data_IF_383321275589
#
_entry.id   IF_383321275589
#
_cell.length_a   1.000
_cell.length_b   1.000
_cell.length_c   1.000
_cell.angle_alpha   90.00
_cell.angle_beta   90.00
_cell.angle_gamma   90.00
#
_symmetry.space_group_name_H-M   'P 1'
#
loop_
_entity.id
_entity.type
_entity.pdbx_description
1 polymer ?
#
# COMPACT_ATOMS: atom_id res chain seq x y z
N UNK A 1 -27.64 9.44 -2.40
CA UNK A 1 -27.68 7.63 -2.05
C UNK A 1 -27.12 7.73 -0.96
N UNK A 2 -27.55 7.45 0.21
CA UNK A 2 -27.09 7.26 1.72
C UNK A 2 -25.72 7.07 1.69
N UNK A 3 -24.69 7.37 2.11
CA UNK A 3 -23.39 7.26 2.05
C UNK A 3 -22.92 6.32 3.26
N UNK A 4 -22.89 5.17 3.41
CA UNK A 4 -22.99 3.77 4.33
C UNK A 4 -21.72 3.65 4.65
N UNK A 5 -21.05 4.20 5.60
CA UNK A 5 -19.33 4.16 7.09
C UNK A 5 -19.63 2.45 6.88
N UNK A 6 -18.50 1.77 7.01
CA UNK A 6 -18.53 0.48 7.39
C UNK A 6 -17.79 0.52 8.89
N UNK A 7 -18.04 0.33 9.93
CA UNK A 7 -17.80 -0.20 10.90
C UNK A 7 -16.82 -1.37 11.35
N UNK A 8 -15.76 -0.92 11.49
CA UNK A 8 -14.62 -2.31 11.49
C UNK A 8 -14.79 -3.08 13.24
N UNK A 9 -15.62 -2.26 13.69
CA UNK A 9 -16.14 -3.34 15.23
C UNK A 9 -17.22 -3.80 15.08
N UNK A 10 -18.03 -3.49 13.63
CA UNK A 10 -19.60 -4.77 13.32
C UNK A 10 -18.86 -5.51 12.59
N UNK A 11 -19.07 -7.32 13.35
CA UNK A 11 -18.94 -8.24 12.63
C UNK A 11 -19.52 -8.44 11.51
N UNK A 12 -20.66 -7.96 10.69
CA UNK A 12 -21.22 -7.78 9.72
C UNK A 12 -20.63 -6.67 8.80
N UNK A 13 -19.81 -5.70 8.81
CA UNK A 13 -18.97 -4.70 8.07
C UNK A 13 -18.14 -5.60 7.63
N UNK A 14 -17.46 -6.11 8.34
CA UNK A 14 -16.41 -6.83 8.54
C UNK A 14 -16.33 -8.05 7.45
N UNK A 15 -17.29 -9.18 7.39
CA UNK A 15 -17.65 -9.90 6.24
C UNK A 15 -18.12 -9.16 5.17
N UNK A 16 -18.47 -8.51 4.86
CA UNK A 16 -19.13 -8.19 3.73
C UNK A 16 -17.75 -6.90 3.22
N UNK A 17 -16.61 -6.77 3.94
CA UNK A 17 -15.43 -6.28 3.67
C UNK A 17 -14.30 -7.37 3.64
N UNK A 18 -14.53 -8.68 3.97
CA UNK A 18 -14.08 -9.91 3.92
C UNK A 18 -14.64 -10.26 2.04
N UNK A 19 -15.78 -10.63 2.03
CA UNK A 19 -16.19 -11.15 0.42
C UNK A 19 -15.55 -10.61 -0.80
N UNK A 20 -16.21 -9.06 -0.35
CA UNK A 20 -15.26 -7.96 -1.27
C UNK A 20 -13.82 -8.43 -1.61
N UNK A 21 -12.77 -8.64 -0.74
CA UNK A 21 -11.62 -8.50 -0.44
C UNK A 21 -11.19 -10.65 -1.61
N UNK A 22 -11.90 -11.07 -1.65
CA UNK A 22 -11.83 -12.96 -1.58
C UNK A 22 -12.68 -13.39 -2.32
N UNK A 23 -13.56 -12.81 -3.19
CA UNK A 23 -13.83 -13.38 -4.29
C UNK A 23 -13.14 -13.26 -5.39
N UNK A 24 -12.13 -14.38 -5.29
CA UNK A 24 -11.67 -14.76 -7.18
C UNK A 24 -12.49 -16.02 -7.78
N UNK A 25 -13.31 -14.92 -8.77
CA UNK A 25 -14.06 -15.34 -10.05
C UNK A 25 -13.28 -14.46 -11.13
N UNK A 26 -12.39 -14.83 -11.48
CA UNK A 26 -11.72 -13.86 -12.54
C UNK A 26 -10.73 -15.20 -13.61
N UNK A 27 -11.72 -15.68 -14.37
CA UNK A 27 -11.31 -15.64 -15.91
C UNK A 27 -12.18 -15.02 -16.96
N UNK A 28 -11.56 -14.23 -16.88
CA UNK A 28 -10.96 -13.47 -18.69
C UNK A 28 -10.01 -12.46 -18.75
N UNK A 29 -9.73 -12.80 -19.84
CA UNK A 29 -8.71 -13.18 -20.83
C UNK A 29 -7.71 -11.91 -20.88
N UNK A 30 -6.64 -11.35 -20.62
CA UNK A 30 -5.41 -10.73 -21.07
C UNK A 30 -5.05 -10.65 -22.82
N UNK A 31 -5.44 -10.11 -23.58
CA UNK A 31 -4.51 -10.39 -24.83
C UNK A 31 -3.47 -9.44 -24.23
N UNK A 32 -2.25 -10.09 -24.46
CA UNK A 32 -0.86 -9.98 -24.58
C UNK A 32 -0.31 -8.52 -25.67
N UNK A 33 -0.05 -7.55 -24.46
CA UNK A 33 1.32 -6.18 -24.83
C UNK A 33 1.72 -6.42 -24.02
N UNK A 34 3.17 -7.13 -24.75
CA UNK A 34 4.71 -7.08 -24.46
C UNK A 34 5.24 -6.80 -22.80
N UNK A 35 5.44 -8.15 -22.03
CA UNK A 35 6.35 -8.06 -20.86
C UNK A 35 7.85 -7.38 -21.09
N UNK A 36 7.78 -6.19 -20.90
CA UNK A 36 9.10 -5.33 -21.05
C UNK A 36 9.98 -6.27 -19.59
N UNK A 37 10.89 -6.05 -20.00
CA UNK A 37 12.33 -7.06 -19.68
C UNK A 37 12.02 -6.91 -17.85
N UNK A 38 12.08 -8.08 -17.16
CA UNK A 38 11.93 -8.52 -15.76
C UNK A 38 13.15 -8.05 -15.56
N UNK A 39 13.30 -6.97 -14.16
CA UNK A 39 14.63 -6.36 -13.62
C UNK A 39 14.41 -7.34 -12.30
N UNK A 40 15.52 -7.88 -12.14
CA UNK A 40 15.89 -8.40 -10.63
C UNK A 40 15.40 -8.52 -9.27
N UNK A 41 14.38 -8.05 -9.52
CA UNK A 41 13.40 -8.04 -7.60
C UNK A 41 12.61 -8.98 -8.17
N UNK A 42 12.93 -10.23 -7.98
CA UNK A 42 12.23 -11.39 -6.92
C UNK A 42 12.99 -12.82 -7.49
N UNK A 43 13.77 -13.12 -6.64
CA UNK A 43 13.54 -14.83 -6.40
C UNK A 43 12.37 -14.77 -5.86
N UNK A 44 11.69 -15.18 -6.82
CA UNK A 44 9.96 -15.43 -6.18
C UNK A 44 10.52 -16.90 -4.96
N UNK A 45 9.96 -16.52 -3.95
CA UNK A 45 9.51 -16.71 -2.71
C UNK A 45 7.75 -17.66 -3.39
N UNK A 46 7.86 -18.50 -3.50
CA UNK A 46 6.14 -18.88 -4.31
C UNK A 46 5.62 -19.14 -2.81
N UNK A 47 5.02 -18.00 -2.79
CA UNK A 47 3.69 -17.48 -1.74
C UNK A 47 2.46 -18.56 -2.17
N UNK A 48 3.09 -19.55 -0.94
CA UNK A 48 1.24 -20.56 -1.22
C UNK A 48 0.29 -20.39 -0.55
N UNK A 49 -0.92 -20.41 -0.96
CA UNK A 49 -2.43 -19.90 -0.73
C UNK A 49 -2.43 -20.30 0.67
N UNK A 50 -1.66 -21.92 1.46
CA UNK A 50 -1.86 -21.57 3.12
C UNK A 50 -1.12 -20.45 3.96
N UNK A 51 -0.59 -19.68 3.18
CA UNK A 51 0.06 -18.87 4.28
C UNK A 51 -0.91 -17.24 3.21
N UNK A 52 -1.42 -16.99 2.94
CA UNK A 52 -2.39 -16.32 2.78
C UNK A 52 -3.60 -16.27 3.86
N UNK A 53 -3.23 -15.69 4.91
CA UNK A 53 -4.47 -15.48 6.08
C UNK A 53 -4.98 -14.19 5.54
N UNK A 54 -6.03 -14.29 6.19
CA UNK A 54 -7.04 -13.12 6.46
C UNK A 54 -6.24 -11.81 6.97
N UNK A 55 -6.48 -10.94 6.94
CA UNK A 55 -5.32 -9.66 7.48
C UNK A 55 -6.33 -9.34 8.72
N UNK A 56 -5.52 -9.23 9.96
CA UNK A 56 -6.38 -8.68 11.04
C UNK A 56 -6.52 -7.01 11.04
N UNK A 57 -7.16 -6.53 11.62
CA UNK A 57 -6.76 -4.87 11.90
C UNK A 57 -5.57 -4.69 12.84
N UNK A 58 -4.84 -5.71 13.63
CA UNK A 58 -4.37 -5.51 14.77
C UNK A 58 -2.73 -5.85 13.77
N UNK A 59 -2.71 -6.59 12.82
CA UNK A 59 -1.57 -6.92 12.32
C UNK A 59 -1.83 -5.80 11.09
N UNK A 60 -2.67 -5.01 10.92
CA UNK A 60 -2.31 -3.84 9.69
C UNK A 60 -2.25 -2.83 10.76
N UNK A 61 -2.40 -2.62 11.72
CA UNK A 61 -1.77 -1.66 13.18
C UNK A 61 -0.22 -1.94 13.19
N UNK A 62 -0.05 -3.24 13.46
CA UNK A 62 1.45 -3.74 13.46
C UNK A 62 2.78 -3.11 12.42
N UNK A 63 1.72 -3.86 11.14
CA UNK A 63 2.68 -3.68 9.69
C UNK A 63 3.27 -1.86 9.31
N UNK A 64 2.18 -1.25 10.14
CA UNK A 64 1.83 -0.04 9.66
C UNK A 64 3.08 1.00 11.23
N UNK A 65 2.76 0.40 11.93
CA UNK A 65 3.89 0.69 13.17
C UNK A 65 5.61 0.24 12.58
N UNK A 66 5.64 -1.00 12.06
CA UNK A 66 6.74 -1.45 11.45
C UNK A 66 7.52 -0.45 10.39
N UNK A 67 6.68 0.39 9.25
CA UNK A 67 7.02 0.99 8.68
C UNK A 67 7.42 2.83 9.00
N UNK A 68 6.52 2.66 9.80
CA UNK A 68 7.08 4.00 10.76
C UNK A 68 8.55 3.88 11.59
N UNK A 69 8.67 2.48 11.71
CA UNK A 69 10.06 1.97 12.68
C UNK A 69 11.44 1.90 11.74
N UNK A 70 10.71 1.98 10.23
CA UNK A 70 11.92 1.28 9.89
C UNK A 70 12.17 3.32 9.27
N UNK A 71 11.24 4.10 9.54
CA UNK A 71 11.86 5.17 9.05
C UNK A 71 12.52 6.07 9.77
N UNK A 72 12.41 5.82 11.29
CA UNK A 72 13.00 6.17 12.30
C UNK A 72 14.53 5.57 12.24
N UNK A 73 14.61 4.62 11.88
CA UNK A 73 15.83 3.78 11.77
C UNK A 73 17.18 4.03 10.38
N UNK A 74 15.84 4.56 9.81
CA UNK A 74 16.58 5.52 7.93
C UNK A 74 16.89 4.39 7.09
N UNK A 75 16.05 3.10 7.41
CA UNK A 75 16.43 2.05 6.80
C UNK A 75 16.25 1.72 5.36
N UNK A 76 15.60 2.88 4.75
CA UNK A 76 14.69 3.01 3.54
C UNK A 76 15.31 2.73 2.39
N UNK A 77 16.42 1.71 2.35
CA UNK A 77 17.01 1.31 1.48
C UNK A 77 17.70 -0.37 1.63
N UNK A 78 17.14 -0.14 2.57
CA UNK A 78 17.74 -1.79 3.41
C UNK A 78 17.03 -3.28 2.93
N UNK A 79 17.35 -4.49 2.71
CA UNK A 79 16.75 -5.64 2.42
C UNK A 79 16.24 -5.76 3.45
N UNK A 80 14.72 -6.20 3.04
CA UNK A 80 14.38 -6.77 4.33
C UNK A 80 15.09 -8.11 5.00
N UNK A 81 15.64 -8.24 4.25
CA UNK A 81 16.30 -10.17 4.87
C UNK A 81 17.01 -9.49 5.99
N UNK A 82 18.13 -8.66 5.60
CA UNK A 82 18.94 -7.37 6.71
C UNK A 82 18.49 -7.06 7.34
N UNK A 83 17.16 -6.25 7.14
CA UNK A 83 16.09 -5.56 8.40
C UNK A 83 15.43 -6.16 9.21
N UNK A 84 14.71 -7.50 8.80
CA UNK A 84 14.27 -8.61 9.85
C UNK A 84 15.35 -9.76 10.34
N UNK A 85 16.64 -9.74 9.83
CA UNK A 85 17.59 -10.59 10.14
C UNK A 85 17.53 -12.37 9.95
N UNK A 86 18.21 -13.24 10.09
CA UNK A 86 18.33 -14.41 9.81
C UNK A 86 18.44 -15.25 11.15
N UNK A 87 19.43 -14.82 11.68
CA UNK A 87 20.39 -15.34 12.69
C UNK A 87 20.64 -14.08 13.93
N UNK A 88 19.86 -13.18 13.96
CA UNK A 88 19.93 -12.61 15.19
C UNK A 88 20.58 -10.82 15.19
N UNK A 89 21.29 -11.15 13.56
CA UNK A 89 21.78 -9.44 13.19
C UNK A 89 20.86 -8.63 12.53
N UNK A 90 19.77 -8.90 12.49
CA UNK A 90 18.42 -7.94 12.41
C UNK A 90 17.95 -6.65 12.98
N UNK A 91 16.96 -6.02 13.12
CA UNK A 91 16.46 -5.36 14.00
C UNK A 91 15.15 -6.14 15.06
N UNK A 92 15.96 -7.02 16.40
CA UNK A 92 14.87 -7.62 16.64
C UNK A 92 13.66 -7.25 16.66
N UNK A 93 12.77 -5.95 16.60
CA UNK A 93 11.84 -5.47 17.16
C UNK A 93 11.05 -5.80 16.10
N UNK A 94 11.42 -6.19 14.50
CA UNK A 94 10.57 -6.69 13.45
C UNK A 94 10.52 -8.14 13.51
N UNK A 95 11.28 -9.08 13.68
CA UNK A 95 10.99 -10.08 13.84
C UNK A 95 10.22 -10.51 15.02
N UNK A 96 10.05 -9.69 16.39
CA UNK A 96 9.23 -9.84 17.22
C UNK A 96 7.83 -9.43 17.02
N UNK A 97 7.55 -8.68 16.16
CA UNK A 97 5.85 -8.23 15.72
C UNK A 97 5.58 -8.73 15.09
N UNK A 98 6.40 -9.33 13.43
CA UNK A 98 5.44 -10.23 13.02
C UNK A 98 6.52 -11.09 11.80
N UNK A 99 6.40 -12.11 11.55
CA UNK A 99 7.50 -12.96 10.35
C UNK A 99 7.80 -12.27 9.09
N UNK A 100 8.82 -12.11 8.65
CA UNK A 100 9.51 -11.48 7.08
C UNK A 100 8.51 -11.85 6.37
N UNK A 101 7.59 -13.55 6.20
CA UNK A 101 7.00 -13.94 5.46
C UNK A 101 5.23 -12.95 5.01
N UNK A 102 5.24 -12.87 6.65
CA UNK A 102 3.59 -12.34 7.19
C UNK A 102 4.08 -10.77 5.92
N UNK A 103 5.28 -9.92 6.79
CA UNK A 103 5.52 -8.76 6.02
C UNK A 103 5.36 -8.42 4.84
N UNK A 104 6.59 -9.45 3.65
CA UNK A 104 5.83 -9.53 2.51
C UNK A 104 4.80 -9.95 1.77
N UNK A 105 3.82 -10.84 2.33
CA UNK A 105 2.64 -10.84 1.66
C UNK A 105 1.67 -9.47 1.92
N UNK A 106 2.25 -8.65 3.02
CA UNK A 106 0.83 -7.55 3.44
C UNK A 106 1.67 -6.79 1.84
N UNK A 107 2.67 -6.57 2.47
CA UNK A 107 3.39 -5.20 1.17
C UNK A 107 3.02 -5.56 -0.16
N UNK A 108 3.16 -6.96 -0.71
CA UNK A 108 2.24 -7.26 -2.16
C UNK A 108 0.81 -6.63 -2.26
N UNK A 109 0.04 -7.52 -1.21
CA UNK A 109 -1.46 -7.68 -1.48
C UNK A 109 -2.16 -6.51 -0.66
N UNK A 110 -1.77 -5.63 -0.47
CA UNK A 110 -2.12 -3.84 -0.01
C UNK A 110 -2.86 -3.86 -1.13
N UNK A 111 -4.40 -3.19 -0.94
CA UNK A 111 -4.98 -2.93 -1.88
C UNK A 111 -5.61 -1.56 -1.11
N UNK A 112 -6.36 -0.35 -1.57
CA UNK A 112 -6.94 0.54 -1.50
C UNK A 112 -8.39 1.01 -2.18
N UNK A 113 -8.63 0.06 -3.48
CA UNK A 113 -9.72 0.12 -4.17
C UNK A 113 -10.68 -1.43 -4.17
N UNK A 114 -11.89 -1.46 -4.43
CA UNK A 114 -12.84 -2.30 -3.68
C UNK A 114 -13.09 -3.06 -5.67
N UNK A 115 -13.01 -3.46 -5.88
CA UNK A 115 -13.22 -4.39 -7.57
C UNK A 115 -14.50 -4.19 -7.76
N UNK A 116 -15.76 -4.90 -6.93
CA UNK A 116 -16.97 -4.09 -7.31
C UNK A 116 -17.10 -2.62 -7.82
N UNK A 117 -16.72 -1.80 -7.35
CA UNK A 117 -16.78 -0.31 -7.70
C UNK A 117 -15.94 0.00 -8.61
N UNK A 118 -15.28 -0.16 -9.27
CA UNK A 118 -13.89 -0.33 -10.66
C UNK A 118 -14.88 0.23 -11.33
N UNK A 119 -16.10 0.29 -12.10
CA UNK A 119 -17.04 0.67 -13.21
C UNK A 119 -17.29 2.09 -13.14
N UNK A 120 -17.76 2.69 -11.37
CA UNK A 120 -17.83 3.75 -11.07
C UNK A 120 -16.63 4.67 -11.03
N UNK A 121 -15.37 4.09 -10.59
CA UNK A 121 -14.20 5.01 -10.25
C UNK A 121 -13.27 5.18 -11.10
N UNK A 122 -13.46 4.34 -12.65
CA UNK A 122 -13.05 4.46 -13.99
C UNK A 122 -13.58 5.72 -14.05
N UNK A 123 -14.53 6.13 -14.03
CA UNK A 123 -15.24 7.45 -14.07
C UNK A 123 -14.32 8.42 -13.61
N UNK A 124 -13.95 8.05 -12.52
CA UNK A 124 -13.15 9.25 -11.28
C UNK A 124 -11.37 9.92 -11.93
N UNK A 125 -11.22 8.88 -12.93
CA UNK A 125 -9.84 9.40 -13.50
C UNK A 125 -8.88 8.03 -12.92
N UNK A 126 -7.42 8.52 -13.24
CA UNK A 126 -6.43 7.74 -13.19
C UNK A 126 -5.94 7.50 -11.85
N UNK A 127 -6.09 8.69 -10.79
CA UNK A 127 -6.19 8.54 -9.00
C UNK A 127 -7.10 7.57 -8.52
N UNK A 128 -7.64 7.02 -8.92
CA UNK A 128 -9.06 6.09 -8.86
C UNK A 128 -8.50 5.08 -7.28
N UNK A 129 -7.46 4.47 -7.81
CA UNK A 129 -7.33 3.14 -7.04
C UNK A 129 -6.54 3.26 -5.21
N UNK A 130 -6.28 4.45 -5.59
CA UNK A 130 -5.96 5.21 -4.00
C UNK A 130 -6.83 6.12 -3.21
N UNK A 131 -7.82 6.84 -3.91
CA UNK A 131 -8.68 7.90 -3.95
C UNK A 131 -9.48 8.29 -2.77
N UNK A 132 -10.07 7.51 -2.45
CA UNK A 132 -11.02 6.97 -1.15
C UNK A 132 -10.18 7.21 0.30
N UNK A 133 -9.17 6.04 0.67
CA UNK A 133 -8.11 6.14 1.28
C UNK A 133 -7.38 7.97 1.59
N UNK A 134 -6.64 8.26 0.44
CA UNK A 134 -6.25 9.73 0.47
C UNK A 134 -7.51 10.60 1.00
N UNK A 135 -8.55 11.10 0.24
CA UNK A 135 -9.20 11.98 1.16
C UNK A 135 -9.84 11.96 2.01
N UNK A 136 -9.84 10.74 2.84
CA UNK A 136 -9.96 10.90 4.43
C UNK A 136 -9.17 11.26 5.17
N UNK A 137 -8.07 10.58 4.67
CA UNK A 137 -6.59 12.00 5.49
C UNK A 137 -6.50 13.04 5.25
N UNK A 138 -6.91 13.41 3.92
CA UNK A 138 -6.86 14.64 3.76
C UNK A 138 -8.00 15.80 5.01
N UNK A 139 -9.32 14.75 4.89
CA UNK A 139 -10.43 15.26 5.29
C UNK A 139 -9.75 15.44 7.17
N UNK A 140 -9.02 14.67 7.46
CA UNK A 140 -8.61 14.15 9.24
C UNK A 140 -7.49 15.49 9.40
N UNK A 141 -6.51 15.74 8.07
CA UNK A 141 -5.69 16.51 8.39
C UNK A 141 -6.65 18.18 8.53
N UNK A 142 -7.24 18.16 7.85
CA UNK A 142 -8.21 19.49 7.99
C UNK A 142 -8.52 19.82 8.89
N UNK A 143 -9.54 18.95 9.65
CA UNK A 143 -10.03 19.24 10.95
C UNK A 143 -9.32 19.14 11.67
N UNK A 144 -8.00 18.90 12.05
CA UNK A 144 -6.79 18.72 13.20
C UNK A 144 -6.12 19.95 13.09
N UNK A 145 -5.92 20.49 12.19
CA UNK A 145 -5.32 21.97 12.13
C UNK A 145 -5.78 23.24 11.23
N UNK A 146 -5.97 24.63 12.05
CA UNK A 146 -6.42 25.27 11.20
C UNK A 146 -5.25 26.49 10.75
N UNK A 147 -4.54 26.32 9.91
CA UNK A 147 -3.55 27.52 9.58
C UNK A 147 -3.81 28.79 10.25
N UNK A 148 -2.27 29.62 10.64
CA UNK A 148 -2.72 30.83 10.38
C UNK A 148 -2.74 31.66 9.39
N UNK A 149 -1.96 32.97 9.40
CA UNK A 149 -2.16 34.06 8.33
C UNK A 149 -1.37 33.48 7.45
N UNK A 150 0.20 33.03 7.47
CA UNK A 150 1.47 32.69 7.01
C UNK A 150 1.43 31.16 6.41
N UNK A 151 0.72 31.07 5.59
CA UNK A 151 0.76 29.36 4.97
C UNK A 151 2.16 29.96 3.50
N UNK A 152 2.40 28.18 2.78
CA UNK A 152 3.04 28.36 1.50
C UNK A 152 2.54 27.64 0.55
N UNK A 153 2.46 27.41 -0.26
CA UNK A 153 1.93 26.43 -1.62
C UNK A 153 3.10 25.85 -2.30
N UNK A 154 3.61 24.92 -2.11
CA UNK A 154 4.92 24.43 -2.83
C UNK A 154 3.79 23.07 -3.55
N UNK A 155 5.22 22.55 -4.17
CA UNK A 155 4.84 21.18 -5.03
C UNK A 155 5.79 19.96 -4.13
N UNK A 156 5.32 18.96 -3.84
CA UNK A 156 6.07 18.05 -3.45
C UNK A 156 5.92 16.64 -4.06
N UNK A 157 7.07 16.13 -4.67
CA UNK A 157 7.63 15.07 -5.39
C UNK A 157 7.37 13.71 -5.13
N UNK A 158 7.19 12.70 -5.07
CA UNK A 158 7.29 11.26 -4.61
C UNK A 158 7.77 10.33 -6.11
N UNK A 159 9.20 10.43 -5.48
CA UNK A 159 10.34 9.41 -6.65
C UNK A 159 9.50 8.34 -7.16
N UNK A 160 9.39 7.76 -8.22
CA UNK A 160 8.66 6.55 -8.74
C UNK A 160 8.81 6.29 -9.83
N UNK A 161 9.33 4.69 -10.10
CA UNK A 161 10.42 4.39 -11.03
C UNK A 161 9.21 3.08 -12.24
N UNK A 162 8.68 2.89 -11.32
CA UNK A 162 7.68 1.70 -11.75
C UNK A 162 6.65 1.94 -13.27
N UNK A 163 5.69 1.75 -13.59
CA UNK A 163 4.82 1.80 -14.30
C UNK A 163 3.53 2.74 -13.48
N UNK A 164 3.28 4.04 -14.05
CA UNK A 164 2.01 4.88 -13.54
C UNK A 164 1.82 5.64 -14.76
N UNK A 165 0.63 5.82 -14.56
CA UNK A 165 -0.13 6.82 -15.37
C UNK A 165 -0.28 8.48 -15.20
N UNK A 166 0.18 8.67 -13.94
CA UNK A 166 0.53 10.21 -13.75
C UNK A 166 1.81 10.57 -13.16
N UNK A 167 2.73 9.60 -13.80
CA UNK A 167 4.21 10.15 -13.74
C UNK A 167 4.73 11.19 -14.76
N UNK A 168 5.50 12.07 -14.25
CA UNK A 168 5.46 13.37 -15.08
C UNK A 168 7.49 13.16 -14.67
N UNK A 169 8.02 13.43 -15.45
CA UNK A 169 9.57 13.83 -15.88
C UNK A 169 9.68 15.27 -15.38
N UNK A 170 10.26 15.87 -14.79
CA UNK A 170 10.64 17.18 -14.28
C UNK A 170 12.28 17.14 -14.36
N UNK A 171 13.05 18.27 -15.48
CA UNK A 171 14.22 17.68 -16.16
C UNK A 171 15.52 18.53 -14.77
N UNK A 172 14.97 19.63 -13.98
CA UNK A 172 15.54 20.06 -13.05
C UNK A 172 15.88 19.20 -11.85
N UNK A 173 14.82 18.65 -11.24
CA UNK A 173 15.09 17.54 -10.11
C UNK A 173 15.88 16.70 -10.34
N UNK A 174 16.60 16.76 -8.77
CA UNK A 174 17.82 15.79 -8.60
C UNK A 174 17.20 14.23 -8.64
N UNK A 175 16.33 13.81 -8.08
CA UNK A 175 15.45 12.77 -7.83
C UNK A 175 15.53 12.09 -8.81
N UNK A 176 15.55 12.25 -9.90
CA UNK A 176 15.76 11.63 -11.74
C UNK A 176 16.89 11.29 -12.05
N UNK A 177 17.83 11.65 -11.24
CA UNK A 177 19.05 11.45 -11.63
C UNK A 177 19.60 9.77 -10.80
N UNK A 178 19.27 9.32 -9.64
CA UNK A 178 19.87 8.04 -8.97
C UNK A 178 19.06 6.72 -9.23
#
# INVERSE_FOLDING_TARGET
>A
MARRNFDLNNPKDVEEIRDLLMNDESKDPAENEDLGEESDIDKMDEVEERDIRHTDVIELKAFIGLLYLAGVYKSYCQCLEELFGQAGDGIEKFGLVMSIKSFKILIRCLRFDDQTTLSKQKALGRFAPIREGFEKILKNCQSSYSPGENFTIDQMLSGFRGKCSFRQYIPSNRENMA
#
